data_IF_422677185805
#
_entry.id   IF_422677185805
#
_cell.length_a   1.000
_cell.length_b   1.000
_cell.length_c   1.000
_cell.angle_alpha   90.00
_cell.angle_beta   90.00
_cell.angle_gamma   90.00
#
_symmetry.space_group_name_H-M   'P 1'
#
loop_
_entity.id
_entity.type
_entity.pdbx_description
1 polymer ?
#
# COMPACT_ATOMS: atom_id res chain seq x y z
N UNK A 1 30.93 -7.41 -20.65
CA UNK A 1 30.45 -5.94 -19.79
C UNK A 1 29.51 -6.20 -19.19
N UNK A 2 29.46 -6.71 -18.07
CA UNK A 2 28.21 -6.40 -16.64
C UNK A 2 27.88 -7.44 -16.29
N UNK A 3 27.53 -8.47 -15.80
CA UNK A 3 27.37 -9.34 -14.84
C UNK A 3 27.22 -9.00 -13.77
N UNK A 4 25.50 -9.32 -13.20
CA UNK A 4 25.41 -9.19 -11.94
C UNK A 4 24.15 -7.71 -11.59
N UNK A 5 23.58 -7.93 -11.09
CA UNK A 5 22.94 -8.47 -10.11
C UNK A 5 21.36 -9.25 -10.31
N UNK A 6 20.80 -10.61 -9.66
CA UNK A 6 19.41 -10.25 -9.39
C UNK A 6 19.05 -9.31 -8.21
N UNK A 7 17.96 -8.33 -8.85
CA UNK A 7 17.07 -8.03 -7.56
C UNK A 7 16.15 -9.26 -6.98
N UNK A 8 16.68 -10.27 -5.94
CA UNK A 8 16.21 -10.35 -5.59
C UNK A 8 16.25 -10.47 -4.25
N UNK A 9 15.88 -8.71 -3.90
CA UNK A 9 15.68 -8.45 -2.58
C UNK A 9 14.46 -7.74 -2.24
N UNK A 10 13.62 -8.91 -2.23
CA UNK A 10 12.17 -8.03 -1.40
C UNK A 10 11.44 -10.02 -0.37
N UNK A 11 12.62 -10.70 -0.40
CA UNK A 11 12.31 -11.63 0.39
C UNK A 11 12.33 -11.84 1.55
N UNK A 12 11.98 -10.96 2.51
CA UNK A 12 12.95 -11.38 4.23
C UNK A 12 13.44 -9.90 4.75
N UNK A 13 12.95 -8.86 4.97
CA UNK A 13 12.80 -7.59 5.53
C UNK A 13 11.35 -6.64 6.04
N UNK A 14 10.62 -6.90 6.99
CA UNK A 14 9.58 -6.58 7.96
C UNK A 14 8.65 -7.24 8.81
N UNK A 15 9.25 -8.39 9.57
CA UNK A 15 8.60 -9.35 10.54
C UNK A 15 9.18 -9.15 11.63
N UNK A 16 9.99 -7.76 11.46
CA UNK A 16 10.89 -7.78 12.54
C UNK A 16 10.67 -6.37 13.69
N UNK A 17 9.45 -5.64 13.13
CA UNK A 17 9.97 -4.47 14.22
C UNK A 17 8.41 -3.92 14.62
N UNK A 18 7.15 -4.88 15.33
CA UNK A 18 6.75 -4.60 15.63
C UNK A 18 6.46 -5.00 16.99
N UNK A 19 7.59 -5.48 17.53
CA UNK A 19 7.83 -6.34 18.66
C UNK A 19 8.53 -5.13 19.46
N UNK A 20 9.09 -3.92 19.08
CA UNK A 20 9.96 -3.46 19.97
C UNK A 20 8.82 -2.13 20.19
N UNK A 21 7.85 -1.78 19.84
CA UNK A 21 7.37 -0.54 20.39
C UNK A 21 6.62 -0.89 21.89
N UNK A 22 5.96 -2.14 21.95
CA UNK A 22 5.42 -2.47 23.21
C UNK A 22 6.46 -3.13 23.75
N UNK A 23 7.25 -2.36 24.35
CA UNK A 23 8.43 -2.39 25.08
C UNK A 23 8.29 -3.08 26.69
N UNK A 24 7.95 -4.20 26.50
CA UNK A 24 8.25 -5.20 27.64
C UNK A 24 7.53 -4.55 29.46
N UNK A 25 6.22 -4.72 29.02
CA UNK A 25 5.61 -4.94 30.27
C UNK A 25 5.57 -6.55 30.24
N UNK A 26 6.59 -7.35 30.53
CA UNK A 26 6.48 -8.69 31.35
C UNK A 26 5.72 -8.50 32.29
N UNK A 27 4.74 -8.56 32.77
CA UNK A 27 4.31 -8.85 34.16
C UNK A 27 4.82 -10.62 34.24
N UNK A 28 5.91 -10.15 35.46
CA UNK A 28 6.32 -11.48 35.59
C UNK A 28 5.63 -12.56 36.30
N UNK A 29 5.46 -13.48 35.00
CA UNK A 29 3.66 -14.39 36.02
C UNK A 29 3.91 -15.56 37.05
N UNK A 30 5.89 -15.22 37.53
CA UNK A 30 5.93 -16.27 38.57
C UNK A 30 5.37 -15.40 40.15
N UNK A 31 5.82 -14.06 40.08
CA UNK A 31 5.30 -13.23 40.77
C UNK A 31 3.73 -14.02 41.36
N UNK A 32 2.54 -14.04 40.85
CA UNK A 32 0.89 -13.75 40.70
C UNK A 32 0.81 -15.06 41.49
N UNK A 33 1.75 -16.77 41.18
CA UNK A 33 1.35 -18.00 41.77
C UNK A 33 1.41 -17.90 43.42
N UNK A 34 1.49 -16.75 44.62
CA UNK A 34 1.51 -17.00 45.91
C UNK A 34 -0.46 -16.74 46.12
N UNK A 35 -0.48 -18.01 46.19
CA UNK A 35 -2.13 -18.01 46.61
C UNK A 35 -2.26 -17.39 47.97
N UNK A 36 -2.75 -16.08 47.24
CA UNK A 36 -2.89 -15.09 49.05
C UNK A 36 -4.81 -15.28 48.85
N UNK A 37 -4.46 -16.19 50.36
CA UNK A 37 -5.39 -17.04 51.20
C UNK A 37 -6.49 -15.54 51.72
N UNK A 38 -7.66 -15.41 51.29
CA UNK A 38 -8.49 -14.58 50.99
C UNK A 38 -9.80 -14.79 52.22
N UNK A 39 -8.84 -15.75 53.21
CA UNK A 39 -10.06 -16.39 54.07
C UNK A 39 -10.52 -15.24 55.41
N UNK A 40 -11.11 -15.52 55.53
CA UNK A 40 -11.62 -14.29 56.81
C UNK A 40 -12.03 -12.52 56.27
N UNK A 41 -11.55 -12.26 54.86
CA UNK A 41 -11.73 -11.36 54.38
C UNK A 41 -13.16 -10.67 54.24
N UNK A 42 -13.88 -11.36 54.15
CA UNK A 42 -15.59 -11.32 53.75
C UNK A 42 -15.88 -10.37 55.15
N UNK A 43 -15.02 -10.96 56.22
CA UNK A 43 -15.37 -9.89 57.89
C UNK A 43 -14.86 -9.12 57.80
N UNK A 44 -14.24 -9.18 57.33
CA UNK A 44 -13.23 -7.63 57.56
C UNK A 44 -14.20 -6.64 56.47
N UNK A 45 -14.62 -7.23 55.68
CA UNK A 45 -15.35 -6.49 54.56
C UNK A 45 -16.47 -5.73 55.22
N UNK A 46 -17.31 -6.88 56.02
CA UNK A 46 -18.56 -6.19 56.59
C UNK A 46 -18.23 -5.52 57.70
N UNK A 47 -16.87 -5.66 58.42
CA UNK A 47 -16.90 -4.44 59.63
C UNK A 47 -16.48 -3.36 59.07
N UNK A 48 -16.59 -3.06 57.78
CA UNK A 48 -15.96 -2.06 56.99
C UNK A 48 -16.61 -1.37 56.34
N UNK A 49 -18.06 -2.02 55.67
CA UNK A 49 -18.60 -2.05 54.92
C UNK A 49 -19.28 -0.52 54.67
N UNK A 50 -19.29 0.53 55.76
CA UNK A 50 -19.95 1.70 55.79
C UNK A 50 -18.74 3.23 55.51
N UNK A 51 -17.84 1.93 55.50
CA UNK A 51 -16.29 3.56 54.96
C UNK A 51 -16.48 4.11 53.76
N UNK A 52 -16.68 5.54 54.09
CA UNK A 52 -17.18 6.17 52.64
C UNK A 52 -15.97 6.01 51.78
N UNK A 53 -14.67 5.87 52.34
CA UNK A 53 -13.29 6.20 51.69
C UNK A 53 -13.48 4.99 51.11
N UNK A 54 -14.07 3.65 51.42
CA UNK A 54 -13.74 2.18 50.90
C UNK A 54 -14.47 2.37 49.70
N UNK A 55 -16.23 2.74 49.83
CA UNK A 55 -16.99 3.05 48.99
C UNK A 55 -16.44 3.40 47.79
N UNK A 56 -16.24 4.65 48.21
CA UNK A 56 -15.75 5.36 47.10
C UNK A 56 -14.04 5.40 45.86
N UNK A 57 -13.88 4.31 47.02
CA UNK A 57 -12.71 3.75 46.04
C UNK A 57 -12.88 2.86 45.21
N UNK A 58 -13.87 1.78 45.66
CA UNK A 58 -13.81 0.98 44.81
C UNK A 58 -15.10 1.42 43.90
N UNK A 59 -16.03 2.24 44.23
CA UNK A 59 -17.05 2.98 43.25
C UNK A 59 -16.12 3.54 41.83
N UNK A 60 -14.40 4.22 42.49
CA UNK A 60 -13.88 4.59 41.77
C UNK A 60 -12.83 3.96 40.71
N UNK A 61 -12.62 2.65 41.25
CA UNK A 61 -12.14 2.06 40.80
C UNK A 61 -12.75 0.77 39.55
N UNK A 62 -14.38 0.76 39.64
CA UNK A 62 -15.01 0.11 38.78
C UNK A 62 -15.28 0.94 37.69
N UNK A 63 -15.42 2.45 38.11
CA UNK A 63 -15.62 3.41 37.20
C UNK A 63 -14.18 3.41 35.91
N UNK A 64 -13.33 3.34 36.53
CA UNK A 64 -11.79 3.48 35.66
C UNK A 64 -11.78 2.16 35.01
N UNK A 65 -12.42 1.11 35.24
CA UNK A 65 -12.40 0.06 34.83
C UNK A 65 -13.33 0.06 33.73
N UNK A 66 -14.62 0.36 33.83
CA UNK A 66 -15.44 0.66 32.88
C UNK A 66 -15.00 1.88 31.81
N UNK A 67 -14.21 2.68 31.57
CA UNK A 67 -13.90 3.85 31.02
C UNK A 67 -12.43 2.71 30.38
N UNK A 68 -11.54 2.32 30.97
CA UNK A 68 -10.53 1.50 30.42
C UNK A 68 -10.82 0.61 29.26
N UNK A 69 -11.80 -0.39 29.51
CA UNK A 69 -13.01 -1.04 28.70
C UNK A 69 -13.59 -0.59 27.29
N UNK A 70 -14.04 0.41 27.47
CA UNK A 70 -14.63 1.02 26.77
C UNK A 70 -13.62 1.75 25.84
N UNK A 71 -12.64 2.76 26.51
CA UNK A 71 -11.54 3.32 25.52
C UNK A 71 -10.72 2.13 24.45
N UNK A 72 -10.70 0.97 24.86
CA UNK A 72 -10.13 -0.53 24.47
C UNK A 72 -10.89 -0.65 23.13
N UNK A 73 -12.21 -0.85 23.44
CA UNK A 73 -13.70 -0.74 22.94
C UNK A 73 -13.46 -0.58 21.31
N UNK A 74 -13.28 1.14 21.64
CA UNK A 74 -13.57 1.70 20.72
C UNK A 74 -12.07 2.12 19.92
N UNK A 75 -10.58 2.14 20.59
CA UNK A 75 -9.70 1.61 20.29
C UNK A 75 -9.49 0.96 19.11
N UNK A 76 -9.83 -0.70 19.43
CA UNK A 76 -9.79 -1.40 18.17
C UNK A 76 -11.20 -1.39 17.10
N UNK A 77 -12.58 -0.75 17.50
CA UNK A 77 -12.97 -0.17 16.71
C UNK A 77 -12.40 0.92 15.46
N UNK A 78 -11.83 1.73 16.11
CA UNK A 78 -10.79 2.80 15.07
C UNK A 78 -9.72 1.98 14.87
N UNK A 79 -9.17 0.87 14.72
CA UNK A 79 -8.19 0.10 14.12
C UNK A 79 -8.94 -0.55 13.15
N UNK A 80 -10.31 -1.14 13.12
CA UNK A 80 -10.28 -2.44 12.05
C UNK A 80 -10.75 -0.58 11.07
N UNK A 81 -11.56 0.23 11.31
CA UNK A 81 -12.02 1.07 10.54
C UNK A 81 -10.92 1.62 10.11
N UNK A 82 -9.86 1.83 10.21
CA UNK A 82 -8.09 2.25 9.62
C UNK A 82 -7.89 1.51 8.66
N UNK A 83 -8.15 -0.13 8.83
CA UNK A 83 -7.62 -1.06 8.18
C UNK A 83 -8.42 -1.28 6.34
N UNK A 84 -9.76 -0.96 6.89
CA UNK A 84 -10.62 -1.50 6.04
C UNK A 84 -10.40 0.09 4.90
N UNK A 85 -10.23 1.38 5.53
CA UNK A 85 -9.98 2.46 5.11
C UNK A 85 -8.72 2.29 4.25
N UNK A 86 -7.59 2.10 4.66
CA UNK A 86 -5.96 1.15 3.76
C UNK A 86 -6.50 0.53 2.64
N UNK A 87 -7.21 -0.42 3.10
CA UNK A 87 -7.76 -1.56 1.69
C UNK A 87 -8.45 -0.76 0.58
N UNK A 88 -9.27 -0.09 1.21
CA UNK A 88 -10.18 0.65 0.18
C UNK A 88 -9.45 1.15 -0.49
N UNK A 89 -8.40 2.15 -0.23
CA UNK A 89 -7.26 2.59 -1.09
C UNK A 89 -6.27 2.39 -1.93
N UNK A 90 -6.05 1.07 -1.31
CA UNK A 90 -5.53 0.39 -2.19
C UNK A 90 -6.33 0.08 -3.37
N UNK A 91 -7.74 -0.79 -3.33
CA UNK A 91 -8.46 -0.49 -4.77
C UNK A 91 -8.19 0.45 -5.52
N UNK A 92 -8.54 1.72 -5.40
CA UNK A 92 -8.66 3.18 -5.74
C UNK A 92 -7.18 3.18 -6.24
N UNK A 93 -5.82 2.82 -6.10
CA UNK A 93 -4.47 2.88 -6.43
C UNK A 93 -4.59 1.99 -7.46
N UNK A 94 -5.25 0.82 -7.67
CA UNK A 94 -4.87 -0.58 -8.47
C UNK A 94 -5.92 -0.13 -9.66
N UNK A 95 -7.43 0.88 -9.44
CA UNK A 95 -8.08 0.80 -10.30
C UNK A 95 -7.63 2.44 -11.32
N UNK A 96 -6.48 2.97 -10.38
CA UNK A 96 -5.81 4.13 -11.21
C UNK A 96 -4.74 3.72 -11.81
N UNK A 97 -3.91 2.54 -11.74
CA UNK A 97 -2.89 2.25 -12.42
C UNK A 97 -3.36 1.49 -13.46
N UNK A 98 -5.02 0.91 -13.51
CA UNK A 98 -5.68 -0.08 -14.49
C UNK A 98 -5.86 1.19 -15.59
N UNK A 99 -6.20 2.32 -15.28
CA UNK A 99 -6.87 3.56 -15.97
C UNK A 99 -5.14 3.83 -16.70
N UNK A 100 -4.38 3.93 -15.94
CA UNK A 100 -2.71 4.72 -16.93
C UNK A 100 -2.38 3.51 -17.91
N UNK A 101 -2.59 1.80 -17.36
CA UNK A 101 -2.03 1.11 -18.21
C UNK A 101 -3.38 1.07 -19.83
N UNK A 102 -4.13 1.45 -19.68
CA UNK A 102 -4.67 1.81 -20.77
C UNK A 102 -4.71 2.87 -21.12
N UNK A 103 -4.50 4.13 -20.63
CA UNK A 103 -3.60 5.24 -21.56
C UNK A 103 -2.45 4.69 -22.51
N UNK A 104 -1.24 3.77 -21.58
CA UNK A 104 -0.07 3.68 -22.34
C UNK A 104 -0.55 2.78 -23.41
N UNK A 105 -1.41 1.48 -23.58
CA UNK A 105 -1.67 0.89 -24.83
C UNK A 105 -2.38 1.72 -25.61
N UNK A 106 -3.14 3.25 -25.15
CA UNK A 106 -3.52 3.94 -26.33
C UNK A 106 -2.53 4.83 -27.01
N UNK A 107 -1.59 4.98 -26.31
CA UNK A 107 -0.06 6.46 -26.77
C UNK A 107 0.32 5.32 -27.70
N UNK A 108 0.60 3.64 -27.38
CA UNK A 108 1.27 2.66 -28.36
C UNK A 108 0.81 2.21 -29.57
N UNK A 109 -0.24 2.44 -29.33
CA UNK A 109 -1.11 2.14 -30.44
C UNK A 109 -0.97 3.32 -31.88
N UNK A 110 -1.09 4.52 -31.00
CA UNK A 110 -0.87 5.37 -31.78
C UNK A 110 0.33 5.56 -32.12
N UNK A 111 1.59 5.62 -31.40
CA UNK A 111 3.21 5.17 -31.77
C UNK A 111 3.03 4.41 -33.04
N UNK A 112 2.60 3.09 -32.83
CA UNK A 112 2.63 2.41 -34.14
C UNK A 112 1.97 3.11 -35.32
N UNK A 113 1.22 3.36 -34.90
CA UNK A 113 0.10 4.35 -36.67
C UNK A 113 0.78 5.57 -36.93
N UNK A 114 1.99 5.75 -35.71
CA UNK A 114 2.82 7.25 -37.11
C UNK A 114 3.94 6.32 -37.51
N UNK A 115 4.52 5.58 -36.63
CA UNK A 115 5.61 5.08 -37.14
C UNK A 115 4.77 4.01 -38.75
N UNK A 116 4.01 3.76 -39.03
CA UNK A 116 3.44 3.50 -40.41
C UNK A 116 3.53 4.21 -41.53
N UNK A 117 3.06 5.52 -40.96
CA UNK A 117 2.52 6.52 -41.82
C UNK A 117 4.37 7.30 -41.97
N UNK A 118 4.96 7.33 -41.04
CA UNK A 118 6.26 7.64 -41.42
C UNK A 118 7.20 6.49 -42.30
N UNK A 119 6.74 5.30 -42.29
CA UNK A 119 7.38 4.77 -43.53
C UNK A 119 6.62 4.49 -44.60
N UNK A 120 5.52 4.69 -44.81
CA UNK A 120 4.48 5.00 -45.92
C UNK A 120 4.60 6.20 -47.09
N UNK A 121 4.81 7.36 -46.50
CA UNK A 121 5.84 8.69 -46.65
C UNK A 121 7.01 8.25 -47.04
N UNK A 122 7.66 7.92 -46.45
CA UNK A 122 9.12 7.65 -46.67
C UNK A 122 9.44 6.88 -48.35
N UNK A 123 8.46 5.33 -48.36
CA UNK A 123 7.81 5.18 -49.41
C UNK A 123 7.86 6.01 -50.65
N UNK A 124 6.77 6.29 -50.56
CA UNK A 124 5.86 6.85 -51.46
C UNK A 124 6.69 8.31 -52.00
N UNK A 125 7.96 8.97 -50.99
CA UNK A 125 8.71 9.72 -51.13
C UNK A 125 9.76 9.08 -52.62
N UNK A 126 10.28 7.85 -51.87
CA UNK A 126 11.05 7.45 -52.89
C UNK A 126 10.63 7.00 -54.27
N UNK A 127 9.50 6.58 -54.49
CA UNK A 127 8.67 6.71 -55.94
C UNK A 127 9.05 7.45 -56.32
N UNK A 128 8.09 8.99 -56.02
CA UNK A 128 8.35 10.03 -56.53
C UNK A 128 9.50 10.20 -56.64
N UNK A 129 10.86 10.14 -56.41
CA UNK A 129 11.89 10.60 -57.00
C UNK A 129 12.16 9.77 -57.73
N UNK A 130 12.10 8.33 -57.59
CA UNK A 130 12.49 7.38 -58.54
C UNK A 130 11.51 7.51 -60.24
N UNK A 131 10.57 8.09 -60.19
CA UNK A 131 9.59 8.92 -60.89
C UNK A 131 10.18 9.92 -61.78
N UNK A 132 10.88 10.84 -60.96
CA UNK A 132 11.31 12.19 -61.66
C UNK A 132 12.49 11.98 -62.02
N UNK A 133 13.52 10.81 -61.59
CA UNK A 133 14.97 10.98 -62.03
C UNK A 133 14.39 10.01 -63.49
N UNK A 134 13.49 9.59 -63.55
CA UNK A 134 13.10 8.67 -64.83
C UNK A 134 12.81 9.53 -65.68
N UNK A 135 11.89 10.63 -65.63
CA UNK A 135 11.57 11.73 -66.20
C UNK A 135 12.52 12.81 -66.79
N UNK A 136 13.80 13.16 -66.01
CA UNK A 136 14.43 13.53 -66.43
C UNK A 136 15.70 12.88 -67.17
N UNK A 137 15.97 11.39 -67.05
CA UNK A 137 16.73 10.62 -67.91
C UNK A 137 16.06 10.95 -69.57
N UNK A 138 14.95 10.85 -69.28
CA UNK A 138 13.73 10.32 -70.50
C UNK A 138 14.00 12.36 -71.28
N UNK A 139 14.02 12.95 -70.49
CA UNK A 139 14.13 14.31 -71.43
C UNK A 139 15.51 14.74 -71.86
N UNK A 140 16.68 14.02 -71.11
CA UNK A 140 18.28 14.40 -71.24
C UNK A 140 18.31 13.24 -72.46
N UNK A 141 17.97 12.18 -72.76
CA UNK A 141 17.69 11.29 -74.02
C UNK A 141 16.85 11.97 -75.26
N UNK A 142 15.97 12.88 -75.14
CA UNK A 142 15.01 13.33 -76.63
C UNK A 142 16.06 14.38 -76.93
N UNK A 143 15.92 15.30 -75.70
CA UNK A 143 17.38 16.37 -76.08
C UNK A 143 18.44 16.09 -76.56
N UNK A 144 19.26 14.56 -76.76
CA UNK A 144 19.86 14.24 -77.56
C UNK A 144 20.21 14.06 -78.90
N UNK A 145 19.02 13.70 -79.28
CA UNK A 145 18.66 13.44 -80.32
C UNK A 145 18.29 14.29 -81.46
N UNK A 146 18.05 15.57 -81.30
CA UNK A 146 18.20 16.81 -81.87
C UNK A 146 19.63 17.35 -82.40
#
# INVERSE_FOLDING_TARGET
MWIGTKNSCMAGVQERQYEEFFGGFYFDEDALSKDISLDGLDKELEEHKNYDVLISILTNGEKQRDMATMVEGNLGHIEQDLIQDYIKDNDSLVLLHDQIHDCDIVLSQIGSLLSGFQVHIRSLSSELRSLHEKSLDLGVRLKNRK
#
